data_IF_163134435403
#
_entry.id   IF_163134435403
#
_cell.length_a   1.000
_cell.length_b   1.000
_cell.length_c   1.000
_cell.angle_alpha   90.00
_cell.angle_beta   90.00
_cell.angle_gamma   90.00
#
_symmetry.space_group_name_H-M   'P 1'
#
loop_
_entity.id
_entity.type
_entity.pdbx_description
1 polymer ?
#
# COMPACT_ATOMS: atom_id res chain seq x y z
N UNK A 1 -15.16 -4.92 26.02
CA UNK A 1 -14.51 -6.31 25.31
C UNK A 1 -15.79 -6.57 25.15
N UNK A 2 -15.75 -7.66 24.09
CA UNK A 2 -17.29 -8.48 23.49
C UNK A 2 -16.28 -9.59 22.58
N UNK A 3 -17.31 -10.71 22.70
CA UNK A 3 -16.96 -12.16 22.62
C UNK A 3 -18.29 -12.37 21.26
N UNK A 4 -17.44 -12.85 19.86
CA UNK A 4 -18.38 -13.04 18.57
C UNK A 4 -18.10 -14.68 18.45
N UNK A 5 -19.07 -15.15 17.76
CA UNK A 5 -18.69 -16.66 17.47
C UNK A 5 -17.85 -16.21 15.95
N UNK A 6 -17.81 -17.46 15.25
CA UNK A 6 -17.33 -17.37 14.16
C UNK A 6 -17.60 -16.55 12.95
N UNK A 7 -17.33 -15.52 12.41
CA UNK A 7 -17.82 -14.89 11.07
C UNK A 7 -16.91 -13.39 10.59
N UNK A 8 -17.94 -12.76 10.23
CA UNK A 8 -17.68 -11.28 9.69
C UNK A 8 -18.38 -10.19 10.45
N UNK A 9 -17.62 -9.59 11.56
CA UNK A 9 -17.61 -8.64 11.86
C UNK A 9 -17.65 -7.23 11.54
N UNK A 10 -18.16 -6.19 11.85
CA UNK A 10 -18.02 -4.49 12.28
C UNK A 10 -18.36 -3.95 13.37
N UNK A 11 -17.57 -3.22 14.23
CA UNK A 11 -18.34 -2.52 14.94
C UNK A 11 -18.83 -1.23 14.71
N UNK A 12 -19.44 -0.77 14.34
CA UNK A 12 -20.28 0.36 14.18
C UNK A 12 -19.61 1.58 14.70
N UNK A 13 -19.77 1.61 15.75
CA UNK A 13 -18.76 3.22 16.59
C UNK A 13 -17.46 3.40 15.98
N UNK A 14 -16.11 2.05 15.62
CA UNK A 14 -15.11 2.20 15.19
C UNK A 14 -14.75 1.79 13.75
N UNK A 15 -15.66 1.73 12.94
CA UNK A 15 -15.62 0.80 11.80
C UNK A 15 -14.82 -0.15 11.56
N UNK A 16 -14.14 -0.78 12.74
CA UNK A 16 -13.16 -1.82 13.22
C UNK A 16 -13.67 -2.87 12.68
N UNK A 17 -13.33 -3.47 11.27
CA UNK A 17 -13.98 -4.71 11.03
C UNK A 17 -13.15 -6.40 11.57
N UNK A 18 -13.59 -7.55 11.48
CA UNK A 18 -12.84 -8.56 11.83
C UNK A 18 -13.71 -9.89 11.40
N UNK A 19 -12.53 -10.65 11.40
CA UNK A 19 -13.18 -12.53 10.75
C UNK A 19 -12.48 -13.26 11.77
N UNK A 20 -12.95 -14.47 12.10
CA UNK A 20 -12.95 -15.22 12.72
C UNK A 20 -13.66 -16.92 12.65
N UNK A 21 -13.00 -17.62 12.50
CA UNK A 21 -13.20 -19.12 12.89
C UNK A 21 -13.54 -19.64 13.79
N UNK A 22 -13.09 -19.20 14.67
CA UNK A 22 -13.49 -19.92 15.79
C UNK A 22 -14.45 -18.64 16.93
N UNK A 23 -14.90 -18.95 18.34
CA UNK A 23 -15.27 -18.33 19.47
C UNK A 23 -13.93 -17.47 19.69
N UNK A 24 -13.97 -16.09 19.72
CA UNK A 24 -13.00 -15.17 20.20
C UNK A 24 -13.72 -13.97 21.58
N UNK A 25 -12.94 -13.77 22.03
CA UNK A 25 -12.71 -12.67 22.96
C UNK A 25 -12.04 -11.44 22.85
N UNK A 26 -12.32 -10.06 22.67
CA UNK A 26 -11.80 -9.32 22.36
C UNK A 26 -11.98 -8.00 23.07
N UNK A 27 -10.93 -6.98 23.16
CA UNK A 27 -10.77 -5.76 23.62
C UNK A 27 -10.44 -4.95 22.82
N UNK A 28 -10.70 -3.78 22.90
CA UNK A 28 -10.71 -2.27 22.28
C UNK A 28 -10.27 -1.50 22.95
N UNK A 29 -9.35 -0.56 22.73
CA UNK A 29 -9.26 0.59 23.44
C UNK A 29 -8.28 2.16 22.68
N UNK A 30 -8.80 2.80 22.82
CA UNK A 30 -7.98 4.18 22.04
C UNK A 30 -7.12 4.59 23.35
N UNK A 31 -5.55 4.77 22.80
CA UNK A 31 -4.50 4.87 23.41
C UNK A 31 -3.69 6.25 22.84
N UNK A 32 -2.95 6.83 23.63
CA UNK A 32 -2.64 8.24 22.97
C UNK A 32 -1.60 8.03 21.96
N UNK A 33 -1.01 6.39 21.79
CA UNK A 33 -0.07 5.92 20.78
C UNK A 33 1.56 6.74 20.98
N UNK A 34 2.35 7.06 22.56
CA UNK A 34 3.05 8.06 22.56
C UNK A 34 4.22 6.76 22.14
N UNK A 35 3.87 5.73 22.52
CA UNK A 35 5.35 4.78 21.80
C UNK A 35 5.15 4.82 20.43
N UNK A 36 4.52 5.25 19.24
CA UNK A 36 4.89 5.28 18.15
C UNK A 36 5.44 6.68 17.72
N UNK A 37 5.20 7.78 18.65
CA UNK A 37 6.28 8.84 18.76
C UNK A 37 7.52 9.05 17.62
N UNK A 38 8.52 7.83 18.44
CA UNK A 38 9.78 7.51 18.07
C UNK A 38 9.22 7.34 15.90
N UNK A 39 8.51 6.34 16.18
CA UNK A 39 8.39 6.11 14.53
C UNK A 39 8.00 6.56 13.59
N UNK A 40 7.02 7.56 14.05
CA UNK A 40 6.32 8.54 13.42
C UNK A 40 7.07 9.82 12.74
N UNK A 41 8.29 10.09 13.77
CA UNK A 41 9.29 10.98 13.72
C UNK A 41 10.00 10.31 12.68
N UNK A 42 10.11 9.02 12.88
CA UNK A 42 11.76 8.79 11.81
C UNK A 42 10.74 8.76 10.62
N UNK A 43 9.58 8.42 10.25
CA UNK A 43 8.54 8.62 9.25
C UNK A 43 8.08 9.63 8.94
N UNK A 44 8.31 10.85 9.36
CA UNK A 44 8.36 12.62 8.97
C UNK A 44 5.93 12.37 8.87
N UNK A 45 5.71 11.08 9.60
CA UNK A 45 4.03 11.16 10.19
C UNK A 45 3.70 12.18 10.72
N UNK A 46 2.55 12.95 10.93
CA UNK A 46 2.09 13.49 11.87
C UNK A 46 0.50 11.99 12.66
N UNK A 47 0.40 12.41 13.32
CA UNK A 47 -0.49 11.53 13.69
C UNK A 47 -1.53 12.48 13.92
N UNK A 48 -2.53 12.02 13.91
CA UNK A 48 -3.76 12.43 13.11
C UNK A 48 -5.13 12.16 14.17
N UNK A 49 -4.68 10.92 15.08
CA UNK A 49 -6.27 10.48 15.65
C UNK A 49 -5.44 9.54 16.57
N UNK A 50 -6.24 9.29 17.51
CA UNK A 50 -5.41 8.49 18.87
C UNK A 50 -5.61 6.76 18.41
N UNK A 51 -4.41 6.34 18.85
CA UNK A 51 -4.44 4.91 18.17
C UNK A 51 -5.37 3.69 19.00
N UNK A 52 -5.77 2.63 18.02
CA UNK A 52 -6.74 1.87 18.15
C UNK A 52 -5.96 0.80 18.92
N UNK A 53 -5.80 0.32 20.02
CA UNK A 53 -5.34 -0.93 20.78
C UNK A 53 -6.14 -1.59 20.84
N UNK A 54 -5.77 -3.04 20.09
CA UNK A 54 -6.69 -4.36 19.66
C UNK A 54 -6.10 -4.85 20.27
N UNK A 55 -6.94 -6.08 21.57
CA UNK A 55 -6.33 -7.52 22.22
C UNK A 55 -6.78 -8.15 22.13
N UNK A 56 -6.54 -9.58 21.39
CA UNK A 56 -7.07 -10.58 21.47
C UNK A 56 -7.22 -11.22 22.83
N UNK A 57 -8.64 -11.55 23.66
CA UNK A 57 -8.12 -12.27 25.14
C UNK A 57 -8.41 -13.80 24.99
N UNK A 58 -8.80 -14.31 24.09
CA UNK A 58 -9.30 -15.30 23.97
C UNK A 58 -9.47 -15.82 22.34
N UNK A 59 -9.19 -16.94 22.07
CA UNK A 59 -9.34 -17.33 20.27
C UNK A 59 -8.51 -16.52 19.61
N UNK A 60 -8.74 -16.61 17.74
CA UNK A 60 -8.06 -16.12 17.17
C UNK A 60 -8.42 -15.16 16.36
N UNK A 61 -8.29 -14.28 16.05
CA UNK A 61 -8.01 -13.55 14.81
C UNK A 61 -7.66 -14.09 13.85
N UNK A 62 -8.35 -14.20 12.74
CA UNK A 62 -7.64 -14.08 10.69
C UNK A 62 -7.24 -13.39 10.42
N UNK A 63 -8.22 -11.50 10.57
CA UNK A 63 -8.47 -10.87 9.39
C UNK A 63 -8.80 -9.54 11.08
N UNK A 64 -8.14 -8.81 10.86
CA UNK A 64 -8.75 -6.93 11.68
C UNK A 64 -8.34 -6.23 10.64
N UNK A 65 -9.57 -5.62 10.30
CA UNK A 65 -9.55 -4.75 9.48
C UNK A 65 -9.69 -3.07 9.99
N UNK A 66 -8.65 -2.04 10.36
CA UNK A 66 -8.69 -0.65 11.15
C UNK A 66 -9.53 0.22 10.44
N UNK A 67 -10.28 1.28 10.73
CA UNK A 67 -10.56 2.24 10.12
C UNK A 67 -9.38 3.04 9.82
N UNK A 68 -9.05 3.48 8.35
CA UNK A 68 -7.92 3.86 8.46
C UNK A 68 -8.18 5.60 8.66
N UNK A 69 -7.46 6.01 9.73
CA UNK A 69 -7.42 7.36 9.83
C UNK A 69 -6.50 7.96 9.13
N UNK A 70 -6.43 9.59 8.38
CA UNK A 70 -5.55 9.25 7.20
C UNK A 70 -4.41 10.40 7.91
N UNK A 71 -3.27 9.65 7.85
CA UNK A 71 -1.62 10.91 7.73
C UNK A 71 -1.87 11.31 7.22
N UNK A 72 -2.03 12.81 7.31
CA UNK A 72 -1.32 13.70 6.00
C UNK A 72 -0.09 14.42 7.31
N UNK A 73 0.84 14.50 6.41
CA UNK A 73 2.36 14.90 7.00
C UNK A 73 2.25 15.87 4.89
N UNK A 74 1.95 16.73 4.88
CA UNK A 74 2.17 18.00 4.46
C UNK A 74 3.64 18.22 4.27
N UNK A 75 5.12 17.95 4.44
CA UNK A 75 6.06 18.43 4.32
C UNK A 75 7.07 17.86 3.57
N UNK A 76 7.23 18.40 1.93
CA UNK A 76 7.84 17.95 0.85
C UNK A 76 9.77 17.84 1.44
N UNK A 77 10.27 18.67 2.64
CA UNK A 77 11.64 18.39 3.20
C UNK A 77 11.67 17.70 4.05
N UNK A 78 12.42 16.59 3.92
CA UNK A 78 13.52 15.91 4.72
C UNK A 78 13.44 14.26 4.70
N UNK A 79 13.01 13.71 3.64
CA UNK A 79 13.00 12.16 3.83
C UNK A 79 14.42 11.57 3.39
N UNK A 80 15.29 11.51 4.50
CA UNK A 80 16.62 10.93 3.92
C UNK A 80 16.76 10.33 5.74
N UNK A 81 16.97 8.43 5.61
CA UNK A 81 17.16 7.74 6.39
C UNK A 81 16.24 6.87 7.11
N UNK A 82 16.65 5.72 6.75
CA UNK A 82 16.32 4.23 7.48
C UNK A 82 15.40 2.86 7.63
N UNK A 83 14.90 2.56 6.19
CA UNK A 83 15.32 1.04 5.99
C UNK A 83 15.52 0.93 4.44
N UNK A 84 15.49 -0.03 3.71
CA UNK A 84 16.01 -0.44 2.45
C UNK A 84 14.50 0.42 1.31
N UNK A 85 14.60 1.80 1.38
CA UNK A 85 14.03 2.56 0.27
C UNK A 85 15.53 3.07 -0.47
N UNK A 86 16.24 2.88 -0.71
CA UNK A 86 17.72 3.07 -0.67
C UNK A 86 17.38 3.63 -2.44
N UNK A 87 16.76 3.23 -3.01
CA UNK A 87 16.10 3.83 -4.46
C UNK A 87 15.58 4.86 -4.72
N UNK A 88 13.91 4.28 -4.14
CA UNK A 88 12.44 5.84 -4.75
C UNK A 88 12.67 6.66 -3.99
N UNK A 89 13.05 7.01 -3.70
CA UNK A 89 12.89 8.40 -2.60
C UNK A 89 14.39 9.28 -3.35
N UNK A 90 14.86 8.67 -4.22
CA UNK A 90 16.69 9.46 -4.49
C UNK A 90 16.55 9.37 -5.92
N UNK A 91 15.25 8.91 -6.72
CA UNK A 91 14.82 8.81 -8.41
C UNK A 91 14.99 10.36 -8.51
N UNK A 92 15.84 10.76 -8.41
CA UNK A 92 15.76 12.80 -8.65
C UNK A 92 15.76 13.11 -10.48
N UNK A 93 16.64 11.76 -11.27
CA UNK A 93 16.52 11.54 -12.29
C UNK A 93 15.97 10.86 -13.06
N UNK A 94 15.53 11.08 -14.53
CA UNK A 94 14.68 9.81 -15.49
C UNK A 94 15.93 8.71 -15.52
N UNK A 95 16.99 8.69 -15.95
CA UNK A 95 17.92 7.58 -15.50
C UNK A 95 17.75 6.80 -14.67
N UNK A 96 17.67 7.69 -13.40
CA UNK A 96 17.28 6.44 -12.29
C UNK A 96 16.34 5.59 -12.28
N UNK A 97 15.26 6.82 -12.77
CA UNK A 97 13.98 6.41 -12.31
C UNK A 97 13.66 5.08 -13.41
N UNK A 98 14.45 5.25 -15.12
CA UNK A 98 14.41 3.97 -15.75
C UNK A 98 14.97 2.68 -15.05
N UNK A 99 16.32 2.98 -14.53
CA UNK A 99 17.11 1.88 -13.64
C UNK A 99 16.33 1.13 -12.66
N UNK A 100 15.66 1.71 -11.84
CA UNK A 100 14.39 1.27 -11.33
C UNK A 100 13.52 0.86 -11.47
N UNK A 101 12.95 1.00 -12.66
CA UNK A 101 11.71 -0.45 -13.36
C UNK A 101 12.86 -0.83 -14.24
N UNK A 102 13.80 -0.80 -14.81
CA UNK A 102 14.24 -2.03 -15.14
C UNK A 102 14.82 -3.31 -14.46
N UNK A 103 14.88 -3.04 -13.58
CA UNK A 103 15.48 -4.11 -11.93
C UNK A 103 14.26 -4.58 -11.25
N UNK A 104 13.56 -3.62 -11.22
CA UNK A 104 12.51 -4.23 -10.39
C UNK A 104 10.90 -4.34 -10.64
N UNK A 105 10.42 -3.94 -12.10
CA UNK A 105 9.24 -4.31 -12.66
C UNK A 105 9.08 -5.67 -12.53
N UNK A 106 9.23 -6.94 -12.51
CA UNK A 106 8.79 -8.15 -11.57
C UNK A 106 7.95 -7.59 -10.32
N UNK A 107 8.80 -7.12 -9.38
CA UNK A 107 8.09 -6.39 -7.99
C UNK A 107 6.79 -5.33 -8.12
N UNK A 108 7.19 -4.80 -8.83
CA UNK A 108 5.67 -4.12 -9.92
C UNK A 108 4.57 -4.65 -10.21
N UNK A 109 4.30 -5.87 -10.59
CA UNK A 109 3.73 -7.12 -11.23
C UNK A 109 2.82 -7.48 -10.53
N UNK A 110 3.71 -7.88 -8.71
CA UNK A 110 2.84 -7.96 -8.22
C UNK A 110 2.45 -7.34 -7.26
N UNK A 111 2.91 -6.15 -6.54
CA UNK A 111 2.13 -5.49 -5.90
C UNK A 111 1.41 -4.44 -6.56
N UNK A 112 1.36 -3.83 -7.77
CA UNK A 112 0.45 -2.88 -8.32
C UNK A 112 -0.94 -3.74 -8.50
N UNK A 113 -1.65 -3.17 -7.96
CA UNK A 113 -3.19 -4.37 -8.05
C UNK A 113 -4.33 -3.13 -8.89
N UNK A 114 -3.60 -1.74 -8.45
CA UNK A 114 -5.11 -0.47 -9.64
C UNK A 114 -5.00 -0.59 -10.96
N UNK A 115 -4.91 -1.59 -12.10
CA UNK A 115 -4.17 -1.47 -13.15
C UNK A 115 -5.11 -0.76 -13.75
N UNK A 116 -6.03 -0.78 -13.75
CA UNK A 116 -7.42 0.12 -14.56
C UNK A 116 -6.64 1.66 -14.83
N UNK A 117 -6.74 2.35 -13.10
CA UNK A 117 -6.31 3.80 -13.21
C UNK A 117 -5.27 3.91 -13.69
N UNK A 118 -4.19 3.03 -13.24
CA UNK A 118 -2.50 3.15 -14.53
C UNK A 118 -2.89 3.29 -15.52
N UNK A 119 -3.95 2.33 -16.41
CA UNK A 119 -3.67 2.45 -17.96
C UNK A 119 -4.20 3.47 -18.35
N UNK A 120 -5.53 4.65 -17.37
CA UNK A 120 -6.19 5.45 -17.85
C UNK A 120 -5.21 6.68 -17.73
N UNK A 121 -4.41 6.80 -16.69
CA UNK A 121 -3.14 7.75 -16.89
C UNK A 121 -2.37 7.52 -18.12
N UNK A 122 -1.91 6.44 -18.13
CA UNK A 122 -1.16 5.94 -19.55
C UNK A 122 -1.55 6.20 -20.44
N UNK A 123 -3.08 6.11 -21.08
CA UNK A 123 -3.73 6.48 -22.31
C UNK A 123 -3.52 8.33 -22.20
N UNK A 124 -3.75 8.95 -21.27
CA UNK A 124 -3.60 10.20 -21.07
C UNK A 124 -2.91 10.81 -21.41
N UNK A 125 -1.22 10.20 -20.83
CA UNK A 125 0.01 10.49 -21.54
C UNK A 125 0.59 10.23 -22.43
N UNK A 126 -0.31 9.25 -23.26
CA UNK A 126 0.14 8.57 -24.61
C UNK A 126 1.50 8.17 -24.58
N UNK A 127 1.37 7.18 -23.76
CA UNK A 127 2.51 6.09 -23.09
C UNK A 127 1.77 4.55 -23.50
N UNK A 128 0.78 4.98 -23.62
CA UNK A 128 -0.06 3.44 -24.68
C UNK A 128 -1.27 3.85 -25.75
N UNK A 129 -1.48 2.90 -26.62
CA UNK A 129 -2.42 3.57 -27.64
C UNK A 129 -3.90 2.55 -27.21
N UNK A 130 -5.34 3.30 -27.72
CA UNK A 130 -5.93 2.83 -27.16
C UNK A 130 -6.55 1.10 -27.42
N UNK A 131 -5.57 0.81 -28.71
CA UNK A 131 -5.40 -1.09 -28.42
C UNK A 131 -4.97 -1.69 -27.57
N UNK A 132 -4.05 -0.83 -26.91
CA UNK A 132 -3.04 -1.68 -26.07
C UNK A 132 -3.87 -1.90 -24.68
N UNK A 133 -4.48 -0.21 -24.58
CA UNK A 133 -5.45 -0.43 -22.83
C UNK A 133 -6.38 -0.85 -23.10
N UNK A 134 -7.19 -1.42 -24.24
CA UNK A 134 -8.20 -2.28 -24.17
C UNK A 134 -8.02 -3.65 -23.89
N UNK A 135 -6.69 -4.17 -24.24
CA UNK A 135 -6.31 -5.48 -24.04
C UNK A 135 -5.69 -5.24 -22.83
N UNK A 136 -5.52 -4.39 -21.91
CA UNK A 136 -5.15 -4.36 -20.59
C UNK A 136 -6.07 -4.20 -19.83
N UNK A 137 -7.07 -3.46 -20.10
CA UNK A 137 -8.51 -3.71 -19.21
C UNK A 137 -9.72 -5.09 -19.46
N UNK A 138 -9.25 -5.73 -20.62
CA UNK A 138 -9.69 -7.02 -20.86
C UNK A 138 -9.07 -8.03 -20.01
N UNK A 139 -8.00 -7.61 -19.20
CA UNK A 139 -6.80 -8.66 -18.43
C UNK A 139 -7.98 -9.71 -17.75
N UNK A 140 -7.99 -10.72 -17.23
CA UNK A 140 -8.77 -11.89 -16.20
C UNK A 140 -8.05 -11.19 -14.85
N UNK A 141 -7.10 -10.77 -14.40
CA UNK A 141 -6.45 -10.45 -12.92
C UNK A 141 -5.19 -9.06 -13.30
N UNK A 142 -5.19 -8.40 -12.38
CA UNK A 142 -4.50 -6.45 -12.19
C UNK A 142 -3.62 -7.53 -12.15
N UNK A 143 -2.40 -8.90 -12.12
CA UNK A 143 -0.87 -8.80 -12.56
C UNK A 143 -1.26 -9.11 -13.87
N UNK A 144 -1.95 -10.11 -15.01
CA UNK A 144 -1.94 -10.04 -15.78
C UNK A 144 -2.27 -8.88 -16.84
N UNK A 145 -2.87 -8.08 -15.96
CA UNK A 145 -2.70 -6.23 -16.81
C UNK A 145 -1.36 -5.49 -16.61
N UNK A 146 -1.17 -5.58 -15.26
CA UNK A 146 0.19 -5.62 -14.90
C UNK A 146 1.50 -5.34 -15.81
N UNK A 147 1.46 -7.29 -16.03
CA UNK A 147 2.10 -7.49 -16.79
C UNK A 147 2.43 -7.03 -18.44
N UNK A 148 1.43 -6.67 -18.88
CA UNK A 148 1.32 -6.18 -20.40
C UNK A 148 1.62 -5.02 -19.90
N UNK A 149 1.45 -3.97 -18.98
CA UNK A 149 2.20 -2.54 -19.03
C UNK A 149 3.49 -2.68 -19.17
N UNK A 150 3.80 -3.70 -18.21
CA UNK A 150 5.75 -3.59 -18.16
C UNK A 150 6.26 -4.27 -19.09
N UNK A 151 5.61 -4.96 -20.14
CA UNK A 151 6.26 -5.54 -21.44
C UNK A 151 6.04 -4.44 -22.33
N UNK A 152 4.90 -3.19 -22.36
CA UNK A 152 4.96 -2.59 -23.20
C UNK A 152 5.90 -1.57 -22.80
N UNK A 153 6.39 -1.12 -21.56
CA UNK A 153 7.35 -0.17 -20.97
C UNK A 153 8.43 -0.32 -21.29
N UNK A 154 8.61 -1.75 -20.89
CA UNK A 154 10.38 -2.36 -21.39
C UNK A 154 10.68 -1.79 -22.62
N UNK A 155 9.91 -2.41 -23.71
CA UNK A 155 10.34 -1.65 -24.78
C UNK A 155 10.72 -0.47 -25.42
N UNK A 156 9.68 0.37 -24.38
CA UNK A 156 10.41 2.42 -25.22
C UNK A 156 11.55 2.26 -24.30
N UNK A 157 11.42 3.70 -24.57
CA UNK A 157 13.00 4.62 -23.96
C UNK A 157 12.85 4.34 -22.46
N UNK A 158 14.37 5.25 -21.99
CA UNK A 158 14.47 5.67 -20.80
C UNK A 158 13.39 6.65 -19.90
N UNK A 159 13.18 7.50 -21.27
CA UNK A 159 11.96 8.60 -20.55
C UNK A 159 10.55 7.93 -20.18
N UNK A 160 10.32 7.37 -21.18
CA UNK A 160 8.64 6.33 -20.56
C UNK A 160 8.73 5.75 -19.77
N UNK A 161 10.03 4.74 -19.44
CA UNK A 161 10.25 4.27 -18.14
C UNK A 161 10.13 5.23 -16.82
N UNK A 162 10.67 6.01 -16.86
CA UNK A 162 10.82 7.46 -15.70
C UNK A 162 9.33 7.69 -15.96
N UNK A 163 8.46 8.28 -16.46
CA UNK A 163 7.26 9.11 -16.45
C UNK A 163 6.59 7.69 -15.87
N UNK A 164 6.19 6.05 -16.60
CA UNK A 164 5.99 5.36 -16.30
C UNK A 164 6.04 5.57 -14.19
N UNK A 165 7.61 5.68 -13.63
CA UNK A 165 7.58 5.18 -12.09
C UNK A 165 6.84 6.55 -11.68
N UNK A 166 6.54 7.97 -12.19
CA UNK A 166 6.46 8.78 -11.76
C UNK A 166 4.51 8.55 -11.96
N UNK A 167 4.40 8.27 -12.51
CA UNK A 167 3.01 8.16 -12.56
C UNK A 167 2.68 7.08 -11.35
N UNK A 168 3.40 5.49 -11.04
CA UNK A 168 2.79 4.68 -9.72
C UNK A 168 3.18 5.85 -8.53
N UNK A 169 4.15 6.86 -8.59
CA UNK A 169 4.38 7.21 -7.02
C UNK A 169 3.36 8.20 -6.95
N UNK A 170 2.58 9.35 -7.53
CA UNK A 170 2.31 10.41 -8.05
C UNK A 170 0.76 9.53 -7.06
N UNK A 171 0.04 8.60 -7.92
CA UNK A 171 -1.03 7.36 -7.58
C UNK A 171 -1.04 7.18 -6.07
N UNK A 172 -0.29 7.34 -5.20
CA UNK A 172 0.39 6.66 -4.20
C UNK A 172 0.31 5.08 -4.25
N UNK A 173 0.52 4.53 -5.33
CA UNK A 173 0.61 3.19 -5.56
C UNK A 173 1.07 2.35 -5.26
N UNK A 174 2.46 2.48 -4.87
CA UNK A 174 3.38 1.60 -4.30
C UNK A 174 3.37 1.82 -2.00
N UNK A 175 1.87 2.82 -2.09
CA UNK A 175 1.68 2.18 -0.88
C UNK A 175 0.13 1.47 -0.15
N UNK A 176 0.24 0.62 -1.30
CA UNK A 176 -0.55 -1.05 -0.86
C UNK A 176 0.50 -1.72 0.05
N UNK A 177 1.67 -1.21 0.51
CA UNK A 177 2.92 -2.57 0.93
C UNK A 177 2.55 -1.70 2.65
N UNK A 178 1.87 -1.24 3.21
CA UNK A 178 1.70 -0.79 4.49
C UNK A 178 0.59 -2.09 4.87
N UNK A 179 0.06 -2.60 4.17
CA UNK A 179 -0.72 -4.07 5.13
C UNK A 179 0.67 -5.62 5.41
N UNK A 180 1.22 -4.75 6.72
CA UNK A 180 2.01 -5.31 7.42
C UNK A 180 2.98 -5.31 8.77
N UNK A 181 1.61 -3.74 9.51
CA UNK A 181 2.20 -3.57 10.71
C UNK A 181 1.63 -4.15 11.73
N UNK A 182 0.73 -5.12 12.23
CA UNK A 182 0.36 -5.78 12.98
C UNK A 182 1.10 -7.28 13.18
N UNK A 183 2.32 -7.20 12.83
CA UNK A 183 2.84 -8.54 13.71
C UNK A 183 2.15 -8.66 15.07
N UNK A 184 1.05 -9.43 15.27
CA UNK A 184 0.43 -9.79 16.37
C UNK A 184 2.00 -10.18 16.94
N UNK A 185 2.56 -9.40 18.35
CA UNK A 185 3.85 -10.60 19.27
C UNK A 185 2.82 -11.11 19.77
N UNK A 186 2.68 -12.54 19.28
CA UNK A 186 2.87 -13.73 19.24
C UNK A 186 4.36 -14.32 20.21
N UNK A 187 4.14 -13.93 21.87
CA UNK A 187 4.40 -14.39 22.86
C UNK A 187 3.52 -15.29 23.43
N UNK A 188 4.81 -16.44 23.30
CA UNK A 188 4.18 -17.79 23.78
C UNK A 188 4.41 -17.68 25.23
#
# INVERSE_FOLDING_TARGET
MFSTRPGRYECVRTRMRWVCDCDITLKYQTVDGQFLNAELERLQCKRIAPVMDVTVISGKLEEVHLPHYICLGESEASLRDIHPQRDESRLKSEADKARYFNDHWPDLIQRVTNVQIIADKLLQQQLIHEEQYSEITQSLTSQDGMRKICEIIRKHDDTMKAKFISILREEKIIMSGLIQLIKGSNKG
#
